data_IF_350337029408
#
_entry.id   IF_350337029408
#
_cell.length_a   1.000
_cell.length_b   1.000
_cell.length_c   1.000
_cell.angle_alpha   90.00
_cell.angle_beta   90.00
_cell.angle_gamma   90.00
#
_symmetry.space_group_name_H-M   'P 1'
#
loop_
_entity.id
_entity.type
_entity.pdbx_description
1 polymer ?
#
# COMPACT_ATOMS: atom_id res chain seq x y z
N UNK A 1 -6.28 -6.89 -9.53
CA UNK A 1 -6.49 -6.87 -7.74
C UNK A 1 -6.90 -8.78 -7.19
N UNK A 2 -6.36 -8.77 -5.79
CA UNK A 2 -6.80 -10.06 -5.29
C UNK A 2 -7.47 -10.33 -5.12
N UNK A 3 -7.85 -11.80 -4.67
CA UNK A 3 -9.35 -11.81 -4.16
C UNK A 3 -9.74 -11.79 -2.50
N UNK A 4 -8.62 -11.45 -2.00
CA UNK A 4 -8.66 -10.89 -0.26
C UNK A 4 -9.31 -10.03 0.20
N UNK A 5 -9.85 -10.46 0.95
CA UNK A 5 -10.86 -8.80 1.29
C UNK A 5 -9.53 -7.53 1.72
N UNK A 6 -10.57 -6.56 1.71
CA UNK A 6 -10.15 -4.96 1.66
C UNK A 6 -10.10 -4.57 3.12
N UNK A 7 -8.75 -4.71 3.75
CA UNK A 7 -8.74 -3.83 5.40
C UNK A 7 -8.10 -2.55 5.29
N UNK A 8 -7.89 -2.07 3.74
CA UNK A 8 -7.48 -0.65 4.00
C UNK A 8 -8.21 0.14 3.02
N UNK A 9 -8.74 1.03 3.03
CA UNK A 9 -9.79 2.00 2.49
C UNK A 9 -8.92 3.48 2.18
N UNK A 10 -8.50 3.64 0.86
CA UNK A 10 -7.88 4.85 0.64
C UNK A 10 -8.36 5.66 0.12
N UNK A 11 -8.56 7.36 0.45
CA UNK A 11 -9.01 8.21 0.24
C UNK A 11 -8.65 9.10 -1.15
N UNK A 12 -7.49 9.02 -1.38
CA UNK A 12 -7.10 9.48 -2.65
C UNK A 12 -6.88 8.58 -3.97
N UNK A 13 -7.52 7.85 -3.64
CA UNK A 13 -7.49 7.15 -5.01
C UNK A 13 -9.00 7.05 -5.57
N UNK A 14 -9.18 7.47 -7.04
CA UNK A 14 -10.64 7.67 -7.44
C UNK A 14 -11.31 6.36 -7.43
N UNK A 15 -12.55 6.76 -6.56
CA UNK A 15 -14.00 5.80 -6.10
C UNK A 15 -13.40 4.87 -4.57
N UNK A 16 -12.60 5.83 -3.43
CA UNK A 16 -12.09 5.63 -2.76
C UNK A 16 -11.89 4.15 -2.32
N UNK A 17 -11.35 3.30 -2.92
CA UNK A 17 -11.48 2.18 -3.57
C UNK A 17 -10.73 1.19 -1.95
N UNK A 18 -11.08 -0.44 -1.71
CA UNK A 18 -10.72 -1.00 -0.66
C UNK A 18 -9.56 -2.06 -0.87
N UNK A 19 -8.43 -2.12 -0.40
CA UNK A 19 -7.35 -3.00 -0.73
C UNK A 19 -7.00 -3.86 0.16
N UNK A 20 -6.43 -5.01 0.21
CA UNK A 20 -5.81 -6.03 0.84
C UNK A 20 -4.79 -5.56 1.40
N UNK A 21 -3.90 -5.37 2.69
CA UNK A 21 -2.71 -4.45 3.02
C UNK A 21 -1.49 -5.02 1.65
N UNK A 22 -1.75 -6.29 1.07
CA UNK A 22 -0.01 -6.39 -0.26
C UNK A 22 -0.73 -5.64 -1.25
N UNK A 23 -2.40 -5.47 -1.57
CA UNK A 23 -1.87 -4.31 -3.09
C UNK A 23 -2.71 -2.66 -2.50
N UNK A 24 -2.72 -2.98 -1.41
CA UNK A 24 -2.54 -1.51 -0.57
C UNK A 24 -1.09 -0.86 -0.38
N UNK A 25 -0.11 -1.54 -0.07
CA UNK A 25 1.46 -1.66 -0.20
C UNK A 25 2.01 -1.06 -1.75
N UNK A 26 1.39 -2.09 -2.79
CA UNK A 26 1.85 -1.91 -4.33
C UNK A 26 1.09 -0.88 -4.96
N UNK A 27 -0.28 -1.27 -4.61
CA UNK A 27 -0.77 0.17 -5.71
C UNK A 27 -0.38 1.67 -4.99
N UNK A 28 0.20 1.81 -3.88
CA UNK A 28 0.69 3.19 -3.48
C UNK A 28 1.84 3.40 -3.67
N UNK A 29 2.60 2.42 -4.16
CA UNK A 29 4.18 2.69 -4.13
C UNK A 29 4.48 4.46 -4.84
N UNK A 30 3.85 4.75 -5.92
CA UNK A 30 4.03 6.13 -6.84
C UNK A 30 2.60 7.31 -6.25
N UNK A 31 2.02 6.75 -5.17
CA UNK A 31 1.08 7.94 -4.67
C UNK A 31 1.35 7.37 -2.96
N UNK A 32 2.65 7.96 -2.51
CA UNK A 32 2.93 7.65 -0.84
C UNK A 32 2.42 8.60 0.04
N UNK A 33 1.22 9.82 -0.44
CA UNK A 33 1.17 10.55 0.02
C UNK A 33 -0.71 10.16 0.14
N UNK A 34 -1.41 9.64 -0.58
CA UNK A 34 -3.01 9.21 -0.25
C UNK A 34 -2.45 9.06 1.56
N UNK A 35 -4.18 9.56 2.00
CA UNK A 35 -4.03 9.34 3.12
C UNK A 35 -5.16 7.78 2.94
N UNK A 36 -5.14 7.33 3.80
CA UNK A 36 -6.03 5.74 4.12
C UNK A 36 -6.66 5.43 5.39
N UNK A 37 -7.41 4.66 5.49
CA UNK A 37 -8.38 4.18 6.95
C UNK A 37 -8.08 2.51 6.90
N UNK A 38 -7.61 1.98 8.37
CA UNK A 38 -7.64 0.86 8.28
C UNK A 38 -9.10 0.10 9.07
N UNK A 39 -9.43 -0.82 8.57
CA UNK A 39 -10.38 -1.68 9.94
C UNK A 39 -10.13 -2.02 10.64
N UNK A 40 -10.51 -2.26 11.84
CA UNK A 40 -10.17 -2.50 13.12
C UNK A 40 -10.91 -3.53 13.37
N UNK A 41 -11.95 -4.28 12.75
CA UNK A 41 -13.01 -5.16 13.00
C UNK A 41 -14.05 -4.68 13.41
N UNK A 42 -14.65 -3.56 13.55
CA UNK A 42 -16.05 -2.91 13.47
C UNK A 42 -15.95 -1.45 13.23
N UNK A 43 -14.82 -0.28 12.79
CA UNK A 43 -14.69 1.02 11.49
C UNK A 43 -13.36 1.07 11.22
N UNK A 44 -13.67 2.03 10.09
CA UNK A 44 -12.49 2.28 9.71
C UNK A 44 -11.39 3.66 10.27
N UNK A 45 -10.98 3.50 10.78
CA UNK A 45 -9.68 4.47 11.83
C UNK A 45 -8.57 4.91 10.95
N UNK A 46 -8.28 5.97 10.76
CA UNK A 46 -7.24 6.71 10.76
C UNK A 46 -5.64 5.83 10.52
N UNK A 47 -4.96 6.02 8.88
CA UNK A 47 -4.08 5.09 9.48
C UNK A 47 -2.88 5.99 7.89
N UNK A 48 -1.76 4.66 7.85
CA UNK A 48 -1.00 5.07 7.13
C UNK A 48 -0.49 3.97 6.17
N UNK A 49 0.44 4.47 5.30
CA UNK A 49 0.37 3.63 3.71
C UNK A 49 2.08 2.77 4.49
N UNK A 50 3.04 3.45 5.87
CA UNK A 50 4.07 2.76 6.25
C UNK A 50 3.72 1.46 7.13
N UNK A 51 2.28 1.41 6.92
CA UNK A 51 1.61 -0.38 7.90
C UNK A 51 1.24 -1.23 7.25
N UNK A 52 1.19 -0.65 5.51
CA UNK A 52 0.84 -1.42 4.56
C UNK A 52 2.46 -2.11 4.26
N UNK A 53 2.62 -3.23 3.70
CA UNK A 53 4.33 -3.99 3.12
C UNK A 53 4.71 -2.82 1.96
N UNK A 54 4.60 -1.38 2.20
CA UNK A 54 4.69 -0.74 0.96
C UNK A 54 6.00 -0.36 1.06
N UNK A 55 7.27 -0.61 -0.04
CA UNK A 55 8.67 -0.13 -0.25
C UNK A 55 8.45 0.98 -1.32
N UNK A 56 9.52 1.77 -1.04
CA UNK A 56 9.53 3.55 -1.99
C UNK A 56 10.81 3.00 -2.42
N UNK A 57 11.13 3.14 -3.75
CA UNK A 57 12.61 3.05 -4.11
C UNK A 57 12.94 4.71 -4.90
N UNK A 58 14.07 4.85 -4.31
CA UNK A 58 13.99 6.38 -4.69
C UNK A 58 14.86 6.51 -5.91
N UNK A 59 15.29 5.33 -6.47
CA UNK A 59 16.04 5.50 -7.92
C UNK A 59 15.00 4.17 -8.79
N UNK A 60 15.00 4.41 -10.59
CA UNK A 60 14.73 4.15 -11.35
C UNK A 60 13.46 4.07 -11.18
N UNK A 61 12.95 5.20 -11.82
CA UNK A 61 11.89 5.78 -11.35
C UNK A 61 10.74 5.32 -10.70
N UNK A 62 10.88 4.73 -9.65
CA UNK A 62 10.32 4.22 -8.58
C UNK A 62 10.72 2.18 -8.49
N UNK A 63 11.42 1.98 -9.55
CA UNK A 63 11.50 0.38 -9.60
C UNK A 63 12.40 0.12 -8.24
N UNK A 64 12.21 -1.20 -8.29
CA UNK A 64 13.61 -1.75 -7.60
C UNK A 64 14.79 -2.12 -8.29
N UNK A 65 15.80 -1.81 -7.82
CA UNK A 65 17.69 -1.79 -7.60
C UNK A 65 17.27 -3.59 -8.44
N UNK A 66 18.04 -3.28 -9.54
CA UNK A 66 18.87 -4.69 -10.30
C UNK A 66 19.50 -5.49 -9.49
N UNK A 67 20.17 -4.91 -8.70
CA UNK A 67 21.37 -5.51 -7.84
C UNK A 67 20.72 -5.61 -6.55
N UNK A 68 19.57 -5.73 -6.05
CA UNK A 68 19.21 -5.80 -4.64
C UNK A 68 19.04 -7.75 -4.72
N UNK A 69 20.28 -8.24 -4.12
CA UNK A 69 20.30 -9.39 -3.73
C UNK A 69 19.64 -9.73 -2.10
N UNK A 70 19.08 -8.47 -1.75
CA UNK A 70 18.50 -8.12 -0.88
C UNK A 70 17.17 -8.81 -0.44
N UNK A 71 16.35 -9.72 -1.51
CA UNK A 71 15.10 -10.20 -1.15
C UNK A 71 14.87 -11.54 -1.00
N UNK A 72 16.33 -12.20 0.30
CA UNK A 72 15.90 -12.81 0.62
C UNK A 72 15.49 -13.04 2.55
N UNK A 73 14.19 -14.06 2.72
CA UNK A 73 13.98 -13.65 4.22
C UNK A 73 12.55 -13.17 4.25
#
# INVERSE_FOLDING_TARGET
MCRTDGVYKCHGCFGEPLYCTNCCGTQHQRHPFHWVSQWTGSFFEESCLVKTRMVIWLGHEGNACPWDDDLGE
#
